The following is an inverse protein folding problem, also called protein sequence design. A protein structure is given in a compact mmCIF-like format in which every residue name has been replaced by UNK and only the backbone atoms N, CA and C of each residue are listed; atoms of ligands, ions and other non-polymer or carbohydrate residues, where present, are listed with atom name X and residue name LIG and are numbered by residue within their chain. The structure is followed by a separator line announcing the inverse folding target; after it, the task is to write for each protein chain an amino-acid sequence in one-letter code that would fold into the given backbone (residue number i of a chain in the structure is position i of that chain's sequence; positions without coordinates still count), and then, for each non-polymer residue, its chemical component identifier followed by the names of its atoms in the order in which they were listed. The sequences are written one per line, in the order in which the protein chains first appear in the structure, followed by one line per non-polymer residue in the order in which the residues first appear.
data_IF_968951482785
#
_entry.id   IF_968951482785
#
_cell.length_a   1.000
_cell.length_b   1.000
_cell.length_c   1.000
_cell.angle_alpha   90.00
_cell.angle_beta   90.00
_cell.angle_gamma   90.00
#
_symmetry.space_group_name_H-M   'P 1'
#
loop_
_entity.id
_entity.type
_entity.pdbx_description
1 polymer ?
#
# COMPACT_ATOMS: atom_id res chain seq x y z
N UNK A 1 53.39 10.49 19.07
CA UNK A 1 53.25 11.61 17.59
C UNK A 1 54.00 11.27 16.34
N UNK A 2 53.49 11.47 15.11
CA UNK A 2 52.31 11.61 15.65
C UNK A 2 51.30 10.51 14.26
N UNK A 3 49.99 10.33 14.22
CA UNK A 3 49.50 10.89 12.92
C UNK A 3 49.69 9.99 11.90
N UNK A 4 48.44 9.42 11.11
CA UNK A 4 47.17 9.79 11.44
C UNK A 4 46.58 9.78 10.30
N UNK A 5 45.40 8.69 10.27
CA UNK A 5 44.15 8.20 9.10
C UNK A 5 45.03 8.50 7.46
N UNK A 6 44.84 7.00 7.27
CA UNK A 6 43.26 6.77 6.03
C UNK A 6 43.11 5.17 6.01
N UNK A 7 42.22 5.23 6.58
CA UNK A 7 40.56 5.17 6.28
C UNK A 7 40.79 4.33 5.37
N UNK A 8 41.21 3.02 5.16
CA UNK A 8 40.80 1.99 4.46
C UNK A 8 38.89 1.97 4.41
N UNK A 9 38.39 2.65 3.69
CA UNK A 9 36.78 2.74 3.16
C UNK A 9 36.78 1.42 2.59
N UNK A 10 36.50 0.52 2.97
CA UNK A 10 36.31 -0.81 2.26
C UNK A 10 34.45 -1.17 2.32
N UNK A 11 34.55 -0.11 1.28
CA UNK A 11 33.45 -0.25 0.66
C UNK A 11 32.08 -1.46 0.74
N UNK A 12 30.84 -0.86 1.66
CA UNK A 12 29.78 -2.01 1.91
C UNK A 12 29.15 -2.25 0.64
N UNK A 13 30.01 -3.45 0.19
CA UNK A 13 28.82 -3.77 -0.95
C UNK A 13 27.51 -4.28 -0.14
N UNK A 14 26.64 -3.14 -0.30
CA UNK A 14 25.59 -3.60 -0.30
C UNK A 14 25.17 -4.70 -1.60
N UNK A 15 24.92 -5.73 -1.67
CA UNK A 15 24.61 -6.68 -1.98
C UNK A 15 23.02 -6.23 -2.36
N UNK A 16 22.29 -5.30 -2.74
CA UNK A 16 20.94 -5.03 -3.44
C UNK A 16 20.68 -6.29 -4.10
N UNK A 17 19.68 -7.50 -3.01
CA UNK A 17 18.87 -7.86 -3.58
C UNK A 17 17.62 -6.93 -4.46
N UNK A 18 18.52 -6.60 -5.33
CA UNK A 18 17.53 -5.78 -6.49
C UNK A 18 16.92 -7.57 -6.93
N UNK A 19 15.19 -7.26 -7.19
CA UNK A 19 14.43 -8.08 -7.79
C UNK A 19 14.67 -7.32 -8.96
N UNK A 20 15.14 -8.13 -9.68
CA UNK A 20 15.67 -7.85 -11.03
C UNK A 20 14.45 -7.06 -11.56
N UNK A 21 14.59 -5.45 -11.98
CA UNK A 21 13.42 -5.55 -13.17
C UNK A 21 12.64 -6.15 -13.99
N UNK A 22 13.26 -7.05 -14.09
CA UNK A 22 13.20 -7.97 -15.65
C UNK A 22 12.27 -9.46 -14.99
N UNK A 23 13.02 -9.86 -14.05
CA UNK A 23 12.21 -10.82 -13.49
C UNK A 23 10.63 -10.45 -12.79
N UNK A 24 10.41 -9.19 -12.03
CA UNK A 24 8.90 -8.22 -11.52
C UNK A 24 8.19 -8.36 -13.15
N UNK A 25 8.95 -7.85 -14.65
CA UNK A 25 8.14 -7.83 -15.71
C UNK A 25 7.63 -9.24 -15.97
N UNK A 26 8.51 -10.66 -15.84
CA UNK A 26 7.97 -11.23 -16.18
C UNK A 26 7.07 -11.93 -15.24
N UNK A 27 6.73 -11.80 -14.08
CA UNK A 27 5.94 -12.09 -12.92
C UNK A 27 5.15 -11.96 -13.20
N UNK A 28 4.86 -10.19 -13.60
CA UNK A 28 3.31 -8.96 -13.97
C UNK A 28 2.78 -10.06 -14.73
N UNK A 29 3.40 -10.82 -16.16
CA UNK A 29 2.61 -11.15 -16.92
C UNK A 29 2.06 -12.53 -16.76
N UNK A 30 2.77 -13.27 -16.25
CA UNK A 30 2.22 -14.29 -15.53
C UNK A 30 0.80 -14.06 -14.31
N UNK A 31 0.85 -12.70 -13.51
CA UNK A 31 -0.09 -12.44 -12.69
C UNK A 31 -1.61 -12.86 -13.31
N UNK A 32 -1.21 -11.65 -14.70
CA UNK A 32 -2.25 -11.05 -15.50
C UNK A 32 -2.97 -11.86 -16.38
N UNK A 33 -1.70 -13.42 -16.57
CA UNK A 33 -2.51 -14.59 -17.24
C UNK A 33 -3.18 -15.21 -16.21
N UNK A 34 -3.09 -14.82 -14.75
CA UNK A 34 -3.65 -15.96 -13.72
C UNK A 34 -5.10 -14.99 -14.04
N UNK A 35 -4.91 -14.08 -13.49
CA UNK A 35 -6.54 -13.10 -13.66
C UNK A 35 -7.34 -13.11 -14.30
N UNK A 36 -6.52 -13.15 -15.67
CA UNK A 36 -7.78 -13.53 -16.96
C UNK A 36 -8.39 -15.09 -16.65
N UNK A 37 -7.38 -15.94 -15.98
CA UNK A 37 -8.09 -17.67 -16.39
C UNK A 37 -9.27 -17.48 -14.99
N UNK A 38 -9.16 -16.29 -13.78
CA UNK A 38 -9.94 -16.58 -12.83
C UNK A 38 -11.20 -15.80 -13.49
N UNK A 39 -11.00 -14.48 -14.03
CA UNK A 39 -12.20 -13.97 -14.78
C UNK A 39 -12.82 -14.65 -15.45
N UNK A 40 -12.44 -15.96 -16.40
CA UNK A 40 -13.21 -16.34 -16.96
C UNK A 40 -14.03 -17.32 -16.42
N UNK A 41 -13.69 -18.22 -14.76
CA UNK A 41 -14.02 -19.08 -13.96
C UNK A 41 -15.04 -18.24 -13.28
N UNK A 42 -14.93 -17.10 -13.38
CA UNK A 42 -15.86 -15.62 -12.03
C UNK A 42 -17.40 -15.84 -12.93
N UNK A 43 -17.39 -16.02 -14.67
CA UNK A 43 -18.40 -15.77 -15.61
C UNK A 43 -19.01 -16.39 -15.67
N UNK A 44 -18.43 -18.22 -15.13
CA UNK A 44 -19.13 -19.37 -15.18
C UNK A 44 -20.04 -19.58 -13.62
N UNK A 45 -18.93 -18.98 -12.57
CA UNK A 45 -19.25 -18.83 -11.36
C UNK A 45 -18.98 -17.84 -10.44
N UNK A 46 -20.17 -16.95 -10.63
CA UNK A 46 -19.84 -15.72 -10.25
C UNK A 46 -20.50 -15.55 -8.82
N UNK A 47 -21.24 -16.42 -7.84
CA UNK A 47 -21.04 -16.34 -6.58
C UNK A 47 -19.96 -17.00 -5.94
N UNK A 48 -18.90 -17.45 -6.91
CA UNK A 48 -17.99 -18.46 -5.73
C UNK A 48 -16.43 -17.76 -5.24
N UNK A 49 -16.92 -17.19 -4.06
CA UNK A 49 -16.23 -16.42 -3.19
C UNK A 49 -14.83 -16.49 -3.13
N UNK A 50 -14.30 -17.83 -2.74
CA UNK A 50 -13.22 -18.52 -3.46
C UNK A 50 -12.29 -17.11 -4.87
N UNK A 51 -13.01 -17.76 -5.98
CA UNK A 51 -12.20 -17.00 -7.38
C UNK A 51 -12.74 -15.43 -6.92
N UNK A 52 -13.25 -14.47 -6.00
CA UNK A 52 -13.46 -13.20 -6.00
C UNK A 52 -12.96 -13.12 -5.34
N UNK A 53 -12.73 -13.95 -4.29
CA UNK A 53 -11.08 -13.18 -3.47
C UNK A 53 -9.73 -13.35 -4.35
N UNK A 54 -9.97 -14.35 -5.22
CA UNK A 54 -8.25 -14.51 -5.66
C UNK A 54 -8.30 -13.56 -6.96
N UNK A 55 -9.19 -12.90 -7.14
CA UNK A 55 -9.01 -11.95 -8.44
C UNK A 55 -8.69 -10.75 -7.95
N UNK A 56 -9.53 -10.13 -6.62
CA UNK A 56 -9.01 -9.22 -6.00
C UNK A 56 -7.20 -9.00 -5.30
N UNK A 57 -7.01 -9.87 -5.02
CA UNK A 57 -5.68 -10.28 -4.58
C UNK A 57 -4.82 -10.34 -5.62
N UNK A 58 -4.98 -11.10 -6.95
CA UNK A 58 -4.50 -10.59 -7.63
C UNK A 58 -4.16 -9.51 -8.66
N UNK A 59 -5.33 -8.82 -8.46
CA UNK A 59 -5.59 -7.56 -9.17
C UNK A 59 -4.90 -6.68 -8.13
N UNK A 60 -4.48 -6.75 -6.88
CA UNK A 60 -3.30 -5.64 -5.96
C UNK A 60 -2.20 -5.96 -6.40
N UNK A 61 -1.92 -7.28 -6.34
CA UNK A 61 -0.30 -8.07 -6.97
C UNK A 61 0.31 -6.93 -8.20
N UNK A 62 -0.50 -7.33 -8.97
CA UNK A 62 -0.38 -6.71 -10.16
C UNK A 62 -0.12 -5.04 -10.00
N UNK A 63 -1.40 -4.49 -9.72
CA UNK A 63 -1.08 -3.17 -9.78
C UNK A 63 0.05 -2.85 -8.99
N UNK A 64 0.49 -3.84 -7.33
CA UNK A 64 1.29 -2.93 -6.87
C UNK A 64 3.15 -3.14 -7.59
N UNK A 65 3.10 -4.38 -8.49
CA UNK A 65 4.65 -4.89 -9.23
C UNK A 65 4.83 -4.05 -10.78
N UNK A 66 2.83 -2.98 -11.09
CA UNK A 66 2.99 -2.32 -12.14
C UNK A 66 3.91 -1.23 -11.68
N UNK A 67 3.61 -0.61 -10.39
CA UNK A 67 3.84 0.46 -9.61
C UNK A 67 5.43 0.21 -9.33
N UNK A 68 6.10 -0.59 -9.02
CA UNK A 68 7.49 -0.57 -8.68
C UNK A 68 7.96 -1.05 -9.49
N UNK A 69 7.48 -1.49 -10.85
CA UNK A 69 8.11 -1.33 -12.21
C UNK A 69 8.28 0.24 -12.85
N UNK A 70 7.31 0.87 -12.87
CA UNK A 70 6.48 2.00 -12.77
C UNK A 70 7.85 3.16 -12.43
N UNK A 71 8.02 3.18 -10.99
CA UNK A 71 8.95 3.69 -10.48
C UNK A 71 10.49 3.38 -10.60
N UNK A 72 10.54 2.52 -10.72
CA UNK A 72 12.03 1.82 -11.37
C UNK A 72 12.28 2.26 -13.14
N UNK A 73 11.09 2.61 -13.60
CA UNK A 73 11.63 3.65 -15.20
C UNK A 73 11.29 5.28 -14.96
N UNK A 74 10.85 6.16 -13.26
CA UNK A 74 10.58 7.32 -13.64
C UNK A 74 12.01 7.84 -12.97
N UNK A 75 12.73 6.82 -12.09
CA UNK A 75 13.40 7.57 -11.64
C UNK A 75 14.99 7.95 -12.77
N UNK A 76 14.69 7.60 -13.61
CA UNK A 76 15.96 7.83 -15.06
C UNK A 76 15.37 8.93 -15.52
N UNK A 77 14.94 9.70 -15.37
CA UNK A 77 14.09 10.93 -15.93
C UNK A 77 13.46 12.08 -15.05
N UNK A 78 14.33 13.27 -14.77
CA UNK A 78 14.17 14.72 -14.53
C UNK A 78 14.03 14.85 -12.79
N UNK A 79 15.35 15.79 -12.50
CA UNK A 79 15.71 17.15 -12.33
C UNK A 79 15.28 17.79 -13.40
N UNK A 80 14.86 18.97 -12.82
CA UNK A 80 14.15 20.02 -13.18
C UNK A 80 12.65 20.30 -13.41
N UNK A 81 12.28 21.13 -12.66
CA UNK A 81 11.15 22.38 -13.19
C UNK A 81 9.64 22.61 -12.37
N UNK A 82 9.47 23.44 -11.83
CA UNK A 82 8.32 23.70 -11.27
C UNK A 82 7.19 24.16 -11.48
N UNK A 83 5.81 23.87 -11.17
CA UNK A 83 4.65 25.13 -10.94
C UNK A 83 3.96 25.39 -12.33
N UNK A 84 2.62 26.10 -12.08
CA UNK A 84 1.36 25.54 -11.01
C UNK A 84 0.25 25.86 -11.56
N UNK A 85 -0.85 25.10 -10.57
CA UNK A 85 -2.16 25.18 -11.02
C UNK A 85 -3.16 26.10 -11.62
N UNK A 86 -4.57 26.33 -11.70
CA UNK A 86 -6.00 25.08 -11.02
C UNK A 86 -7.16 25.30 -11.87
N UNK A 87 -7.49 24.06 -10.81
CA UNK A 87 -9.26 24.16 -11.17
C UNK A 87 -10.52 22.73 -11.96
N UNK A 88 -10.74 22.34 -11.25
CA UNK A 88 -11.84 21.58 -11.18
C UNK A 88 -12.50 20.96 -12.65
N UNK A 89 -13.41 19.90 -12.54
CA UNK A 89 -14.46 19.38 -12.51
C UNK A 89 -14.64 18.37 -12.79
N UNK A 90 -14.54 16.99 -12.04
CA UNK A 90 -14.80 15.62 -12.23
C UNK A 90 -15.50 15.09 -10.74
N UNK A 91 -16.61 15.30 -10.19
CA UNK A 91 -17.20 14.46 -9.38
C UNK A 91 -17.13 12.78 -9.37
N UNK A 92 -16.38 12.04 -8.54
CA UNK A 92 -16.81 10.67 -8.02
C UNK A 92 -16.97 9.79 -9.42
N UNK A 93 -15.49 8.80 -9.49
CA UNK A 93 -15.50 7.53 -9.13
C UNK A 93 -13.69 7.36 -9.46
N UNK A 94 -13.20 6.44 -8.36
CA UNK A 94 -12.14 6.06 -8.51
C UNK A 94 -10.48 6.26 -8.47
N UNK A 95 -9.97 6.51 -7.35
CA UNK A 95 -8.45 6.49 -7.23
C UNK A 95 -8.27 7.97 -7.28
N UNK A 96 -6.79 8.04 -6.65
CA UNK A 96 -5.81 7.78 -6.87
C UNK A 96 -4.92 8.12 -5.49
N UNK A 97 -3.84 7.02 -5.42
CA UNK A 97 -3.09 7.57 -4.02
C UNK A 97 -2.26 8.99 -3.07
N UNK A 98 -2.07 8.95 -2.34
CA UNK A 98 -1.34 9.71 -1.04
C UNK A 98 -2.32 11.48 -1.49
N UNK A 99 -2.23 12.06 0.06
CA UNK A 99 -2.07 13.18 0.10
C UNK A 99 -3.29 13.49 1.33
N UNK A 100 -3.65 12.04 1.72
CA UNK A 100 -4.66 12.42 3.29
C UNK A 100 -4.26 10.99 3.94
N UNK A 101 -4.10 10.70 4.95
CA UNK A 101 -2.87 9.46 5.68
C UNK A 101 -4.12 9.20 6.84
N UNK A 102 -5.28 9.81 6.64
CA UNK A 102 -6.76 9.44 7.45
C UNK A 102 -7.88 9.39 6.80
N UNK A 103 -8.34 7.73 7.86
CA UNK A 103 -9.69 6.93 7.40
C UNK A 103 -10.49 7.91 7.89
N UNK A 104 -11.51 7.73 6.91
CA UNK A 104 -13.06 8.81 7.55
C UNK A 104 -13.70 8.33 8.64
N UNK A 105 -14.20 9.16 9.54
CA UNK A 105 -15.12 8.61 10.32
C UNK A 105 -16.37 8.12 9.80
N UNK A 106 -16.26 7.01 10.50
CA UNK A 106 -17.92 5.81 10.09
C UNK A 106 -16.49 5.05 9.50
N UNK A 107 -15.58 5.34 8.97
CA UNK A 107 -14.52 3.93 8.20
C UNK A 107 -14.54 2.55 9.44
N UNK A 108 -14.89 1.46 9.10
CA UNK A 108 -14.45 0.11 9.53
C UNK A 108 -13.06 -0.03 9.29
N UNK A 109 -12.05 -0.23 10.68
CA UNK A 109 -10.90 -0.58 10.73
C UNK A 109 -10.57 -1.71 11.86
N UNK A 110 -9.43 -1.72 11.55
CA UNK A 110 -8.96 -2.84 12.99
C UNK A 110 -7.63 -2.18 13.91
N UNK A 111 -8.24 -2.24 15.19
CA UNK A 111 -7.34 -1.23 16.57
C UNK A 111 -6.83 -2.59 17.41
N UNK A 112 -5.53 -1.96 17.79
CA UNK A 112 -5.04 -2.74 18.75
C UNK A 112 -5.87 -2.71 20.18
N UNK A 113 -6.17 -3.51 20.96
CA UNK A 113 -7.03 -3.40 21.89
C UNK A 113 -5.73 -3.16 23.44
N UNK A 114 -5.48 -2.14 23.93
CA UNK A 114 -4.66 -1.97 25.15
C UNK A 114 -4.98 -2.79 25.96
N UNK A 115 -5.84 -3.75 26.55
CA UNK A 115 -5.59 -4.24 28.13
C UNK A 115 -5.01 -6.11 26.97
N UNK A 116 -5.11 -6.69 25.74
CA UNK A 116 -4.75 -8.30 25.90
C UNK A 116 -3.24 -8.09 24.32
N UNK A 117 -3.72 -6.82 23.74
CA UNK A 117 -2.47 -6.53 22.77
C UNK A 117 -3.13 -6.91 20.77
N UNK A 118 -4.39 -7.47 21.25
CA UNK A 118 -5.31 -7.97 19.72
C UNK A 118 -6.01 -6.89 19.09
N UNK A 119 -5.75 -7.61 17.98
CA UNK A 119 -6.34 -6.63 16.66
C UNK A 119 -8.10 -7.02 17.07
N UNK A 120 -8.86 -5.95 16.79
CA UNK A 120 -10.12 -6.23 16.75
C UNK A 120 -10.32 -4.97 15.81
N UNK A 121 -12.33 -5.17 15.27
CA UNK A 121 -13.00 -4.66 14.04
C UNK A 121 -13.45 -3.16 15.33
N UNK A 122 -12.97 -2.40 14.85
CA UNK A 122 -13.47 -0.66 15.22
C UNK A 122 -13.95 0.11 13.83
N UNK A 123 -15.08 1.07 14.74
CA UNK A 123 -15.24 2.34 13.64
C UNK A 123 -14.70 3.76 13.66
N UNK A 124 -14.04 4.58 13.38
CA UNK A 124 -13.41 5.64 13.43
C UNK A 124 -14.51 6.60 13.84
N UNK A 125 -14.42 6.93 14.93
CA UNK A 125 -15.47 8.18 15.51
C UNK A 125 -14.44 9.52 15.44
N UNK A 126 -13.46 9.58 15.66
CA UNK A 126 -12.57 10.83 15.11
C UNK A 126 -11.46 11.06 15.01
N UNK A 127 -10.85 11.81 14.89
CA UNK A 127 -9.64 12.37 14.79
C UNK A 127 -9.33 12.86 15.79
N UNK A 128 -7.88 12.19 16.48
CA UNK A 128 -7.16 13.31 17.26
C UNK A 128 -5.59 13.49 17.06
N UNK A 129 -5.25 14.42 18.31
CA UNK A 129 -3.67 14.84 17.28
C UNK A 129 -2.75 13.33 17.41
N UNK A 130 -2.83 12.46 18.00
CA UNK A 130 -1.87 11.40 18.42
C UNK A 130 -2.87 10.05 17.50
N UNK A 131 -3.57 10.56 16.73
CA UNK A 131 -3.94 9.51 15.55
C UNK A 131 -5.92 9.16 15.87
N UNK A 132 -6.42 8.71 15.97
CA UNK A 132 -7.51 8.01 15.95
C UNK A 132 -8.82 7.46 16.61
N UNK A 133 -9.39 8.04 17.08
CA UNK A 133 -10.82 7.86 18.45
C UNK A 133 -11.50 6.93 17.53
N UNK A 134 -11.16 5.45 18.08
CA UNK A 134 -12.02 4.67 17.40
C UNK A 134 -13.04 3.78 18.77
N UNK A 135 -14.24 3.18 18.00
CA UNK A 135 -14.83 2.42 19.03
C UNK A 135 -15.11 1.02 18.29
N UNK A 136 -14.95 0.00 19.28
CA UNK A 136 -14.66 -1.61 18.92
C UNK A 136 -16.29 -1.84 18.56
N UNK A 137 -16.47 -2.52 17.30
CA UNK A 137 -17.93 -3.22 17.27
C UNK A 137 -18.77 -4.31 18.50
N UNK A 138 -17.82 -4.68 18.78
CA UNK A 138 -17.83 -6.01 19.57
C UNK A 138 -18.83 -5.51 21.33
N UNK A 139 -18.12 -4.71 21.58
CA UNK A 139 -18.09 -3.92 23.17
C UNK A 139 -18.71 -2.49 23.04
N UNK A 140 -18.13 -2.39 22.31
CA UNK A 140 -18.84 -0.27 22.24
C UNK A 140 -17.57 0.52 22.82
N UNK A 141 -16.63 0.13 23.34
CA UNK A 141 -15.70 0.60 24.00
C UNK A 141 -15.17 1.28 23.23
N UNK A 142 -14.55 2.78 23.78
CA UNK A 142 -14.01 3.89 22.87
C UNK A 142 -12.38 3.86 23.14
N UNK A 143 -11.67 4.23 22.66
CA UNK A 143 -10.01 4.62 22.62
C UNK A 143 -9.16 5.05 21.66
N UNK A 144 -8.20 5.77 22.13
CA UNK A 144 -7.58 6.21 21.38
C UNK A 144 -6.55 5.24 20.39
N UNK A 145 -6.29 5.18 19.52
CA UNK A 145 -5.32 4.55 18.61
C UNK A 145 -4.10 4.70 17.99
N UNK A 146 -3.14 4.86 18.02
CA UNK A 146 -1.99 4.93 16.87
C UNK A 146 -2.10 5.07 15.30
N UNK A 147 -1.82 5.80 14.12
CA UNK A 147 -2.08 5.19 13.33
C UNK A 147 -0.80 4.99 12.41
N UNK A 148 -0.08 3.58 12.44
CA UNK A 148 0.43 3.27 12.12
C UNK A 148 0.61 3.11 10.48
#
# INVERSE_FOLDING_TARGET
MQGGSRREEEEEEEEEEELNIGELASNLSTYKQQLHQVRELLNDEPTNSEYVDMERELSEVIALTEELLSTAKQNEISTATQSPTPTYNKLDLHTHFDHQHQFPVGTGVQAVYSDDGDWYDATVEAYTPNGYYVSYDTWGNKEEVDPR
#
